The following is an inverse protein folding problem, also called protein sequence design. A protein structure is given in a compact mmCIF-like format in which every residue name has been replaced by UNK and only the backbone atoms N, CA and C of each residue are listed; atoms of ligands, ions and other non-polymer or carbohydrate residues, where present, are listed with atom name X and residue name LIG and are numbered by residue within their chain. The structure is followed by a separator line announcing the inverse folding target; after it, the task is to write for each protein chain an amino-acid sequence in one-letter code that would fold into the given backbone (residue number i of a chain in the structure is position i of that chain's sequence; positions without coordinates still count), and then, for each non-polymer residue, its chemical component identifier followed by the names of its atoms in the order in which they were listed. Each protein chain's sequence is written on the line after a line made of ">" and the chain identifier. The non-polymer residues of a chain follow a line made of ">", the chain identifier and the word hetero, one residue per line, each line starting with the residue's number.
data_IF_276807222322
#
_entry.id   IF_276807222322
#
_cell.length_a   1.000
_cell.length_b   1.000
_cell.length_c   1.000
_cell.angle_alpha   90.00
_cell.angle_beta   90.00
_cell.angle_gamma   90.00
#
_symmetry.space_group_name_H-M   'P 1'
#
loop_
_entity.id
_entity.type
_entity.pdbx_description
1 polymer ?
#
# COMPACT_ATOMS: atom_id res chain seq x y z
N UNK A 1 -27.58 -42.47 -27.68
CA UNK A 1 -27.10 -41.35 -28.57
C UNK A 1 -26.58 -39.90 -27.52
N UNK A 2 -25.27 -39.68 -27.99
CA UNK A 2 -24.73 -38.64 -27.18
C UNK A 2 -24.62 -37.23 -27.65
N UNK A 3 -25.11 -36.43 -27.21
CA UNK A 3 -25.37 -34.92 -27.72
C UNK A 3 -25.70 -33.62 -27.09
N UNK A 4 -24.87 -32.96 -26.26
CA UNK A 4 -24.64 -31.92 -26.19
C UNK A 4 -23.64 -31.29 -25.05
N UNK A 5 -22.54 -31.45 -25.98
CA UNK A 5 -21.69 -30.04 -25.15
C UNK A 5 -21.79 -28.74 -25.55
N UNK A 6 -22.25 -27.96 -24.46
CA UNK A 6 -22.06 -26.64 -24.91
C UNK A 6 -20.94 -25.84 -24.20
N UNK A 7 -20.42 -25.83 -25.54
CA UNK A 7 -19.58 -24.51 -25.72
C UNK A 7 -18.81 -23.83 -24.75
N UNK A 8 -17.05 -24.42 -25.78
CA UNK A 8 -16.07 -23.67 -25.94
C UNK A 8 -16.05 -22.36 -26.62
N UNK A 9 -16.58 -21.13 -26.56
CA UNK A 9 -16.75 -20.18 -27.28
C UNK A 9 -17.09 -19.08 -27.00
N UNK A 10 -18.16 -18.31 -25.93
CA UNK A 10 -18.23 -17.45 -25.41
C UNK A 10 -16.91 -17.36 -23.93
N UNK A 11 -15.63 -16.75 -24.36
CA UNK A 11 -14.69 -15.50 -23.85
C UNK A 11 -15.57 -15.07 -22.54
N UNK A 12 -15.62 -15.79 -21.10
CA UNK A 12 -16.42 -14.32 -20.35
C UNK A 12 -15.80 -13.69 -20.11
N UNK A 13 -16.30 -12.26 -20.03
CA UNK A 13 -15.37 -11.26 -19.46
C UNK A 13 -14.02 -11.36 -18.67
N UNK A 14 -14.92 -12.23 -17.19
CA UNK A 14 -14.11 -12.83 -16.38
C UNK A 14 -12.70 -13.79 -16.74
N UNK A 15 -13.25 -14.46 -18.12
CA UNK A 15 -11.72 -15.59 -18.01
C UNK A 15 -10.89 -14.51 -18.97
N UNK A 16 -11.13 -13.03 -19.69
CA UNK A 16 -10.19 -11.96 -20.10
C UNK A 16 -9.56 -11.67 -18.63
N UNK A 17 -10.31 -11.01 -17.87
CA UNK A 17 -9.54 -10.35 -17.01
C UNK A 17 -8.69 -10.72 -15.88
N UNK A 18 -9.54 -12.81 -15.58
CA UNK A 18 -8.42 -13.80 -15.25
C UNK A 18 -7.17 -13.69 -15.60
N UNK A 19 -6.95 -14.10 -17.31
CA UNK A 19 -5.88 -14.02 -17.51
C UNK A 19 -4.72 -12.58 -17.67
N UNK A 20 -5.56 -11.34 -17.94
CA UNK A 20 -4.75 -10.24 -17.40
C UNK A 20 -4.06 -10.22 -16.25
N UNK A 21 -4.76 -10.18 -14.91
CA UNK A 21 -4.67 -10.25 -13.51
C UNK A 21 -3.13 -11.66 -13.16
N UNK A 22 -3.18 -12.92 -13.84
CA UNK A 22 -2.24 -13.46 -13.52
C UNK A 22 -1.55 -13.42 -14.31
N UNK A 23 -1.52 -12.87 -15.64
CA UNK A 23 -0.27 -12.32 -16.49
C UNK A 23 0.25 -11.44 -16.06
N UNK A 24 -0.27 -10.35 -15.39
CA UNK A 24 0.60 -9.02 -14.74
C UNK A 24 1.18 -9.86 -13.29
N UNK A 25 0.33 -10.90 -12.41
CA UNK A 25 0.93 -11.23 -11.24
C UNK A 25 2.44 -11.98 -11.26
N UNK A 26 2.20 -12.93 -12.64
CA UNK A 26 3.75 -13.33 -12.91
C UNK A 26 4.64 -12.54 -13.66
N UNK A 27 4.17 -11.53 -14.24
CA UNK A 27 5.41 -10.98 -14.72
C UNK A 27 5.89 -9.93 -13.29
N UNK A 28 5.59 -9.65 -12.41
CA UNK A 28 6.20 -8.84 -11.22
C UNK A 28 5.51 -7.68 -11.08
N UNK A 29 4.70 -7.41 -12.45
CA UNK A 29 4.39 -5.73 -12.56
C UNK A 29 3.07 -5.75 -11.60
N UNK A 30 2.16 -6.20 -11.19
CA UNK A 30 1.00 -6.42 -10.34
C UNK A 30 1.45 -5.45 -9.08
N UNK A 31 1.40 -3.83 -9.33
CA UNK A 31 1.04 -3.69 -7.83
C UNK A 31 -0.30 -3.05 -7.23
N UNK A 32 -0.78 -2.45 -6.15
CA UNK A 32 -2.19 -2.35 -5.91
C UNK A 32 -2.75 -1.41 -7.32
N UNK A 33 -1.96 -0.44 -7.17
CA UNK A 33 -2.41 0.89 -8.23
C UNK A 33 -3.08 0.30 -9.88
N UNK A 34 -2.49 -0.79 -10.23
CA UNK A 34 -2.60 -1.45 -11.29
C UNK A 34 -3.36 -2.22 -11.84
N UNK A 35 -3.69 -2.94 -10.17
CA UNK A 35 -4.74 -4.11 -10.11
C UNK A 35 -6.24 -3.34 -9.83
N UNK A 36 -5.84 -1.84 -9.57
CA UNK A 36 -7.12 -0.80 -9.55
C UNK A 36 -7.65 -0.50 -11.14
N UNK A 37 -6.50 -0.08 -11.82
CA UNK A 37 -6.99 0.04 -13.30
C UNK A 37 -7.44 -0.72 -13.76
N UNK A 38 -6.98 -2.10 -13.73
CA UNK A 38 -7.52 -3.09 -14.15
C UNK A 38 -9.09 -3.37 -13.81
N UNK A 39 -9.17 -3.53 -13.01
CA UNK A 39 -10.18 -3.63 -12.41
C UNK A 39 -11.64 -2.52 -12.52
N UNK A 40 -11.31 -1.58 -12.53
CA UNK A 40 -11.89 -0.02 -13.15
C UNK A 40 -12.04 -0.27 -14.48
N UNK A 41 -11.48 -1.00 -15.36
CA UNK A 41 -11.67 -1.20 -16.51
C UNK A 41 -12.71 -2.18 -17.20
N UNK A 42 -13.07 -2.66 -15.88
CA UNK A 42 -14.08 -3.95 -16.11
C UNK A 42 -15.17 -3.68 -15.58
N UNK A 43 -15.12 -2.59 -14.72
CA UNK A 43 -16.62 -2.12 -13.69
C UNK A 43 -17.81 -1.49 -14.50
N UNK A 44 -17.40 -0.91 -15.71
CA UNK A 44 -18.30 -0.60 -16.47
C UNK A 44 -19.13 -2.15 -17.59
N UNK A 45 -18.10 -2.77 -17.63
CA UNK A 45 -18.65 -3.99 -18.18
C UNK A 45 -19.68 -4.97 -17.66
N UNK A 46 -20.03 -5.21 -16.28
CA UNK A 46 -20.83 -6.04 -16.08
C UNK A 46 -20.27 -7.27 -15.62
N UNK A 47 -19.03 -7.73 -15.72
CA UNK A 47 -18.77 -8.82 -15.34
C UNK A 47 -19.19 -9.06 -14.01
N UNK A 48 -19.10 -10.34 -14.06
CA UNK A 48 -19.64 -11.49 -12.76
C UNK A 48 -17.58 -12.07 -12.33
N UNK A 49 -17.51 -11.23 -11.70
CA UNK A 49 -16.82 -11.60 -10.46
C UNK A 49 -16.38 -12.82 -9.63
N UNK A 50 -17.82 -13.52 -9.58
CA UNK A 50 -18.15 -14.34 -8.58
C UNK A 50 -17.75 -16.04 -9.36
N UNK A 51 -17.68 -15.56 -10.56
CA UNK A 51 -17.39 -17.04 -11.53
C UNK A 51 -16.02 -17.74 -10.62
N UNK A 52 -16.51 -18.72 -11.37
CA UNK A 52 -15.26 -20.01 -10.63
C UNK A 52 -13.94 -19.92 -11.57
N UNK A 53 -12.90 -19.38 -10.77
CA UNK A 53 -11.17 -19.17 -11.17
C UNK A 53 -10.82 -20.53 -11.99
N UNK A 54 -9.80 -20.43 -13.32
CA UNK A 54 -9.85 -21.60 -14.00
C UNK A 54 -8.16 -21.29 -14.19
N UNK A 55 -7.73 -20.43 -14.07
CA UNK A 55 -6.25 -20.11 -14.28
C UNK A 55 -6.05 -20.28 -12.91
N UNK A 56 -4.69 -20.49 -12.79
CA UNK A 56 -3.67 -20.04 -11.83
C UNK A 56 -2.24 -19.69 -12.21
N UNK A 57 -1.68 -19.17 -10.80
CA UNK A 57 -0.47 -18.14 -11.52
C UNK A 57 0.60 -19.57 -11.54
N UNK A 58 1.88 -18.84 -11.62
CA UNK A 58 3.03 -19.72 -11.64
C UNK A 58 3.15 -20.39 -9.90
N UNK A 59 2.65 -19.39 -8.60
CA UNK A 59 2.69 -20.07 -7.42
C UNK A 59 1.97 -21.08 -7.32
N UNK A 60 1.27 -21.02 -7.91
CA UNK A 60 -0.27 -21.99 -7.92
C UNK A 60 -1.48 -21.02 -7.27
N UNK A 61 -1.14 -20.10 -7.14
CA UNK A 61 -2.37 -19.31 -6.36
C UNK A 61 -3.63 -19.24 -7.57
N UNK A 62 -4.74 -18.86 -6.99
CA UNK A 62 -6.09 -18.66 -8.11
C UNK A 62 -6.30 -17.28 -7.61
N UNK A 63 -6.79 -16.37 -8.67
CA UNK A 63 -7.12 -14.86 -9.01
C UNK A 63 -7.09 -14.56 -7.93
N UNK A 64 -8.20 -14.98 -7.39
CA UNK A 64 -8.73 -14.44 -6.00
C UNK A 64 -7.52 -14.82 -4.71
N UNK A 65 -6.67 -15.12 -4.89
CA UNK A 65 -5.65 -15.42 -3.64
C UNK A 65 -4.37 -14.26 -4.67
N UNK A 66 -4.41 -14.11 -5.44
CA UNK A 66 -3.35 -13.28 -5.84
C UNK A 66 -3.79 -11.84 -5.99
N UNK A 67 -5.13 -11.63 -5.71
CA UNK A 67 -5.23 -10.27 -5.68
C UNK A 67 -5.60 -10.13 -4.02
N UNK A 68 -5.56 -10.87 -3.29
CA UNK A 68 -6.08 -10.69 -1.75
C UNK A 68 -4.14 -10.41 -1.24
N UNK A 69 -3.37 -11.33 -2.06
CA UNK A 69 -2.02 -11.18 -1.52
C UNK A 69 -1.19 -9.99 -1.75
N UNK A 70 -1.88 -8.82 -2.74
CA UNK A 70 -1.14 -7.67 -3.40
C UNK A 70 -2.37 -7.03 -2.72
N UNK A 71 -3.36 -7.18 -2.57
CA UNK A 71 -4.05 -5.72 -1.70
C UNK A 71 -4.08 -5.94 -0.35
N UNK A 72 -3.67 -6.68 0.63
CA UNK A 72 -3.66 -7.22 1.80
C UNK A 72 -2.76 -8.37 2.19
N UNK A 73 -1.68 -7.86 1.91
CA UNK A 73 0.07 -8.69 2.01
C UNK A 73 -0.43 -8.86 4.13
N UNK A 74 0.05 -10.37 3.92
CA UNK A 74 0.13 -10.80 5.40
C UNK A 74 -1.41 -11.59 5.98
N UNK A 75 -2.61 -11.66 5.22
CA UNK A 75 -4.07 -12.25 5.01
C UNK A 75 -3.96 -13.53 5.21
N UNK A 76 -4.66 -14.17 5.89
CA UNK A 76 -4.48 -15.80 6.21
C UNK A 76 -5.80 -15.89 4.74
N UNK A 77 -5.22 -16.89 3.73
CA UNK A 77 -5.62 -17.13 2.40
C UNK A 77 -7.07 -17.86 2.58
N UNK A 78 -7.61 -18.25 3.74
CA UNK A 78 -8.79 -19.19 4.06
C UNK A 78 -9.69 -19.02 3.72
N UNK A 79 -10.07 -17.58 3.21
CA UNK A 79 -11.37 -16.85 3.30
C UNK A 79 -11.47 -15.82 1.74
N UNK A 80 -9.97 -16.43 1.09
CA UNK A 80 -9.76 -15.39 0.12
C UNK A 80 -10.61 -14.58 -1.18
N UNK A 81 -11.44 -15.80 -1.35
CA UNK A 81 -12.81 -15.24 -2.42
C UNK A 81 -13.47 -14.07 -1.63
N UNK A 82 -14.24 -14.29 0.01
CA UNK A 82 -14.55 -13.32 1.02
C UNK A 82 -14.07 -11.81 0.27
N UNK A 83 -12.70 -11.90 0.82
CA UNK A 83 -11.93 -11.17 0.67
C UNK A 83 -11.37 -10.03 -0.28
N UNK A 84 -11.84 -10.83 -1.53
CA UNK A 84 -11.32 -10.77 -3.08
C UNK A 84 -12.71 -10.13 -3.24
N UNK A 85 -13.89 -10.34 -3.13
CA UNK A 85 -15.37 -9.44 -3.25
C UNK A 85 -14.92 -7.85 -2.33
N UNK A 86 -14.73 -8.41 -1.24
CA UNK A 86 -14.12 -6.79 -0.52
C UNK A 86 -13.75 -6.04 -1.27
N UNK A 87 -12.58 -6.39 -1.88
CA UNK A 87 -11.46 -5.34 -2.57
C UNK A 87 -12.14 -4.98 -3.94
N UNK A 88 -12.88 -6.36 -4.39
CA UNK A 88 -12.80 -5.60 -5.63
C UNK A 88 -14.34 -4.82 -5.85
N UNK A 89 -15.12 -5.12 -4.47
CA UNK A 89 -16.18 -3.98 -4.41
C UNK A 89 -15.94 -2.46 -3.81
N UNK A 90 -14.56 -2.54 -3.41
CA UNK A 90 -14.56 -1.40 -2.68
C UNK A 90 -13.71 -0.59 -4.14
N UNK A 91 -12.81 -1.36 -4.68
CA UNK A 91 -12.07 -0.83 -5.87
C UNK A 91 -12.97 -0.47 -7.65
N UNK A 92 -14.23 -1.12 -7.18
CA UNK A 92 -15.15 -0.87 -8.10
C UNK A 92 -16.40 0.08 -7.94
N UNK A 93 -16.38 0.35 -6.66
CA UNK A 93 -17.26 1.30 -6.39
C UNK A 93 -16.56 2.62 -5.48
N UNK A 94 -15.29 2.78 -5.95
CA UNK A 94 -14.59 4.03 -5.72
C UNK A 94 -14.02 4.91 -6.52
N UNK A 95 -15.11 5.95 -7.19
CA UNK A 95 -13.66 6.42 -8.09
C UNK A 95 -12.66 7.11 -7.33
N UNK A 96 -11.87 6.45 -8.66
CA UNK A 96 -10.13 7.25 -8.29
C UNK A 96 -9.79 7.95 -6.95
N UNK A 97 -9.10 6.92 -6.28
CA UNK A 97 -8.22 7.13 -5.27
C UNK A 97 -7.04 7.87 -6.07
N UNK A 98 -7.17 7.91 -7.20
CA UNK A 98 -5.58 8.85 -7.92
C UNK A 98 -5.60 10.31 -7.45
N UNK A 99 -6.19 10.71 -6.19
CA UNK A 99 -6.46 12.36 -5.79
C UNK A 99 -5.73 11.88 -4.33
N UNK A 100 -4.86 12.89 -3.86
CA UNK A 100 -3.93 12.40 -2.26
C UNK A 100 -2.72 11.23 -2.43
N UNK A 101 -1.70 11.86 -3.06
CA UNK A 101 -0.33 12.04 -2.85
C UNK A 101 -0.43 13.25 -2.17
N UNK A 102 -1.05 13.84 -1.37
CA UNK A 102 -1.37 15.41 -0.35
C UNK A 102 -0.81 14.64 1.11
N UNK A 103 0.03 15.04 1.74
CA UNK A 103 1.07 14.58 2.86
C UNK A 103 -0.53 15.51 3.76
N UNK A 104 -1.00 14.78 4.34
CA UNK A 104 -1.66 15.43 5.69
C UNK A 104 -1.66 16.78 6.28
N UNK A 105 -2.40 17.59 5.30
CA UNK A 105 -2.72 19.07 5.59
C UNK A 105 -2.83 19.71 7.21
N UNK A 106 -2.89 18.83 7.84
CA UNK A 106 -2.75 18.83 9.56
C UNK A 106 -1.56 19.23 10.12
N UNK A 107 -0.42 19.03 9.75
CA UNK A 107 0.67 19.13 10.85
C UNK A 107 1.60 20.30 9.99
N UNK A 108 1.19 21.15 8.76
CA UNK A 108 1.68 22.39 8.30
C UNK A 108 1.16 23.71 8.94
N UNK A 109 -0.07 23.70 9.53
CA UNK A 109 -0.73 24.67 10.44
C UNK A 109 0.18 25.16 11.80
N UNK A 110 0.73 24.36 12.03
CA UNK A 110 1.56 24.16 13.36
C UNK A 110 2.86 24.84 12.80
N UNK A 111 3.31 23.98 11.58
CA UNK A 111 4.75 24.46 11.27
C UNK A 111 5.36 25.79 10.59
N UNK A 112 3.91 26.38 10.20
CA UNK A 112 3.65 27.83 9.84
C UNK A 112 3.71 29.13 11.10
N UNK A 113 3.17 28.14 11.82
CA UNK A 113 3.19 29.00 13.41
C UNK A 113 4.40 29.07 14.22
N UNK A 114 5.59 27.93 13.69
CA UNK A 114 7.23 28.13 14.02
C UNK A 114 7.92 29.03 13.32
N UNK A 115 7.35 28.55 12.01
CA UNK A 115 8.21 29.51 10.89
C UNK A 115 7.85 30.88 10.98
N UNK A 116 6.85 31.41 11.21
CA UNK A 116 7.08 32.99 11.43
C UNK A 116 7.32 33.36 12.89
N UNK A 117 8.70 33.65 12.58
CA UNK A 117 9.60 34.06 14.02
C UNK A 117 9.17 35.52 14.48
N UNK A 118 7.77 35.18 15.00
CA UNK A 118 7.97 37.04 15.81
C UNK A 118 7.73 37.31 17.52
N UNK A 119 9.21 37.38 17.80
CA UNK A 119 10.02 37.72 19.19
C UNK A 119 8.98 38.80 19.36
N UNK A 120 9.91 39.15 20.82
CA UNK A 120 8.03 39.18 21.70
C UNK A 120 8.16 41.04 22.15
N UNK A 121 7.10 41.15 22.60
CA UNK A 121 6.77 42.21 23.61
C UNK A 121 5.92 42.31 24.94
N UNK A 122 6.70 42.51 25.80
CA UNK A 122 6.41 42.95 27.47
C UNK A 122 5.14 43.33 27.67
N UNK A 123 4.85 42.43 28.73
CA UNK A 123 4.79 43.39 29.51
C UNK A 123 4.09 42.62 31.07
N UNK A 124 4.64 42.64 32.38
CA UNK A 124 3.78 42.38 33.32
C UNK A 124 2.69 41.08 34.36
N UNK A 125 3.33 40.20 34.59
CA UNK A 125 3.31 40.59 36.51
C UNK A 125 3.87 38.85 37.41
N UNK A 126 4.53 39.21 38.22
CA UNK A 126 4.77 38.31 39.26
C UNK A 126 4.31 36.75 39.46
N UNK A 127 5.32 35.81 39.83
CA UNK A 127 5.96 36.10 40.86
C UNK A 127 6.87 34.72 41.53
N UNK A 128 8.08 34.32 41.64
CA UNK A 128 8.82 33.87 42.44
C UNK A 128 8.37 32.15 42.39
N UNK A 129 9.68 31.59 42.28
CA UNK A 129 10.57 31.17 43.58
C UNK A 129 12.05 30.51 42.38
N UNK A 130 13.18 30.69 43.05
CA UNK A 130 14.08 30.08 43.14
C UNK A 130 14.30 28.25 42.92
N UNK A 131 15.19 27.95 42.31
CA UNK A 131 16.77 27.17 42.43
C UNK A 131 16.71 26.09 41.55
N UNK A 132 18.22 26.53 41.06
CA UNK A 132 19.36 25.17 40.84
C UNK A 132 18.72 24.87 39.30
N UNK A 133 19.61 25.45 38.55
CA UNK A 133 20.30 24.86 37.23
C UNK A 133 20.99 23.39 37.40
N UNK A 134 20.42 22.37 36.88
CA UNK A 134 21.59 21.53 36.48
C UNK A 134 21.52 21.36 34.86
N UNK A 135 22.79 20.91 34.56
CA UNK A 135 23.28 21.09 33.08
C UNK A 135 22.75 20.03 32.53
N UNK A 136 21.72 19.94 31.56
CA UNK A 136 21.42 19.29 30.87
C UNK A 136 22.60 19.21 29.97
N UNK A 137 22.91 17.53 29.65
CA UNK A 137 24.19 17.55 28.76
C UNK A 137 23.50 17.70 26.80
N UNK A 138 24.20 18.49 26.44
CA UNK A 138 24.17 18.55 24.73
C UNK A 138 23.71 17.27 23.94
N UNK A 139 22.47 17.13 23.73
CA UNK A 139 22.53 15.54 23.22
C UNK A 139 23.17 15.79 21.93
N UNK A 140 23.91 14.83 21.63
CA UNK A 140 25.42 14.90 20.76
C UNK A 140 24.55 14.23 19.23
N UNK A 141 24.24 15.30 18.40
CA UNK A 141 24.08 15.23 17.14
C UNK A 141 24.42 13.60 16.37
N UNK A 142 23.30 12.51 16.18
CA UNK A 142 23.28 11.50 15.87
C UNK A 142 24.20 11.07 14.49
N UNK A 143 25.27 10.61 14.97
CA UNK A 143 26.21 10.11 14.51
C UNK A 143 26.57 9.49 13.85
N UNK A 144 25.85 8.94 12.87
CA UNK A 144 25.71 7.45 12.61
C UNK A 144 26.70 6.23 12.30
N UNK A 145 28.10 6.88 12.15
CA UNK A 145 29.16 6.72 12.45
C UNK A 145 30.27 6.02 13.17
N UNK A 146 29.68 6.56 14.97
CA UNK A 146 29.98 6.50 15.84
C UNK A 146 30.32 5.00 16.14
N UNK A 147 29.65 4.37 15.58
CA UNK A 147 29.49 2.63 15.71
C UNK A 147 30.28 1.55 14.69
N UNK A 148 30.53 2.49 13.60
CA UNK A 148 30.99 1.66 12.38
C UNK A 148 32.31 1.46 12.91
N UNK A 149 32.57 -0.35 13.64
CA UNK A 149 33.69 -0.68 13.70
C UNK A 149 34.11 -1.41 12.20
N UNK A 150 35.34 -0.72 11.93
CA UNK A 150 36.13 -0.95 10.35
C UNK A 150 36.53 -2.76 10.44
N UNK A 151 36.08 -2.96 9.80
CA UNK A 151 36.47 -4.50 9.30
C UNK A 151 37.73 -5.07 8.71
N UNK A 152 38.32 -5.58 9.32
CA UNK A 152 39.85 -5.27 8.64
C UNK A 152 39.87 -6.46 7.10
N UNK A 153 40.16 -5.61 6.24
CA UNK A 153 40.27 -6.33 4.79
C UNK A 153 41.56 -7.29 4.86
N UNK A 154 41.35 -8.86 4.60
CA UNK A 154 42.40 -9.47 4.45
C UNK A 154 43.18 -9.81 3.18
N UNK A 155 43.85 -8.50 3.07
CA UNK A 155 45.06 -8.72 1.79
C UNK A 155 45.60 -10.01 2.22
N UNK A 156 45.02 -11.10 0.95
CA UNK A 156 45.99 -12.15 0.95
C UNK A 156 46.96 -11.99 -0.25
N UNK A 157 48.48 -11.64 0.20
CA UNK A 157 49.50 -11.74 -0.48
C UNK A 157 50.46 -12.29 -0.30
#
# INVERSE_FOLDING_TARGET
>A
MAAKKPNRGAKSLFALAERQIVGLYDAGVMSPAVLHHVVAAYAESGIDWNEESTLRTVDGHSVHEAVVLVMMPGRALKNARKDFMSVVAHLAGGESSSEDDEPAEQEDEDLLSQLGGNTPSRSNTRAAKKSTQADEPKRAAFNPLVGARAVPGRDKR
#
